data_IF_893728766827
#
_entry.id   IF_893728766827
#
_cell.length_a   1.000
_cell.length_b   1.000
_cell.length_c   1.000
_cell.angle_alpha   90.00
_cell.angle_beta   90.00
_cell.angle_gamma   90.00
#
_symmetry.space_group_name_H-M   'P 1'
#
loop_
_entity.id
_entity.type
_entity.pdbx_description
1 polymer ?
#
# COMPACT_ATOMS: atom_id res chain seq x y z
N UNK A 1 -1.96 9.17 3.57
CA UNK A 1 -1.79 9.97 2.47
C UNK A 1 -1.74 11.07 2.27
N UNK A 2 -3.30 11.61 2.16
CA UNK A 2 -3.36 12.92 1.86
C UNK A 2 -3.26 14.24 2.38
N UNK A 3 -2.60 14.53 3.73
CA UNK A 3 -2.51 15.26 4.80
C UNK A 3 -1.02 15.12 4.35
N UNK A 4 -0.42 14.32 4.00
CA UNK A 4 0.84 14.46 3.96
C UNK A 4 1.53 15.08 2.41
N UNK A 5 0.83 14.53 1.93
CA UNK A 5 0.51 15.27 0.71
C UNK A 5 0.57 16.65 0.28
N UNK A 6 -0.60 16.88 1.29
CA UNK A 6 -1.00 18.55 1.36
C UNK A 6 -0.03 19.65 2.03
N UNK A 7 0.48 19.27 3.01
CA UNK A 7 1.69 19.32 3.83
C UNK A 7 2.70 19.78 2.30
N UNK A 8 3.15 19.54 1.19
CA UNK A 8 4.19 19.66 0.46
C UNK A 8 3.17 20.38 -0.65
N UNK A 9 2.30 20.97 -0.38
CA UNK A 9 1.58 22.16 -1.36
C UNK A 9 0.72 21.56 -2.00
N UNK A 10 0.18 20.06 -2.61
CA UNK A 10 -0.55 19.21 -3.61
C UNK A 10 -2.20 19.61 -2.87
N UNK A 11 -2.88 18.96 -3.24
CA UNK A 11 -4.67 19.02 -3.23
C UNK A 11 -5.03 17.37 -2.98
N UNK A 12 -5.50 17.20 -2.06
CA UNK A 12 -5.41 15.45 -2.03
C UNK A 12 -7.40 15.86 -2.20
N UNK A 13 -7.64 14.79 -2.99
CA UNK A 13 -8.74 14.14 -3.37
C UNK A 13 -9.17 12.97 -3.12
N UNK A 14 -10.14 12.81 -2.35
CA UNK A 14 -10.99 11.21 -2.13
C UNK A 14 -11.81 10.48 -2.94
N UNK A 15 -11.65 9.53 -3.77
CA UNK A 15 -12.47 9.45 -4.63
C UNK A 15 -13.02 7.78 -4.74
N UNK A 16 -14.00 7.54 -5.25
CA UNK A 16 -14.43 5.88 -4.80
C UNK A 16 -13.25 5.18 -6.27
N UNK A 17 -12.84 4.00 -6.20
CA UNK A 17 -12.21 3.48 -7.00
C UNK A 17 -12.61 3.39 -8.89
N UNK A 18 -13.98 3.22 -8.94
CA UNK A 18 -14.38 3.39 -10.09
C UNK A 18 -14.42 4.85 -10.72
N UNK A 19 -14.51 5.69 -9.87
CA UNK A 19 -14.47 7.28 -9.96
C UNK A 19 -13.02 8.04 -10.49
N UNK A 20 -12.03 7.13 -10.26
CA UNK A 20 -10.38 7.32 -10.17
C UNK A 20 -9.97 7.76 -12.22
N UNK A 21 -10.49 6.70 -12.36
CA UNK A 21 -9.65 6.51 -14.15
C UNK A 21 -10.75 7.55 -14.91
N UNK A 22 -12.15 7.73 -14.50
CA UNK A 22 -12.70 9.17 -15.10
C UNK A 22 -11.94 10.64 -14.50
N UNK A 23 -11.85 10.61 -13.29
CA UNK A 23 -11.17 11.63 -12.91
C UNK A 23 -9.66 11.73 -13.58
N UNK A 24 -8.81 10.82 -13.93
CA UNK A 24 -7.84 11.49 -14.44
C UNK A 24 -7.77 11.63 -16.09
N UNK A 25 -8.74 10.70 -16.74
CA UNK A 25 -9.04 11.01 -18.07
C UNK A 25 -9.57 12.27 -18.42
N UNK A 26 -10.29 13.20 -17.36
CA UNK A 26 -10.71 14.55 -17.84
C UNK A 26 -9.70 15.55 -17.41
N UNK A 27 -8.52 15.00 -16.87
CA UNK A 27 -7.93 16.01 -16.05
C UNK A 27 -8.23 16.70 -14.39
N UNK A 28 -9.43 16.29 -14.10
CA UNK A 28 -9.73 16.76 -12.58
C UNK A 28 -9.00 16.44 -11.61
N UNK A 29 -7.68 15.20 -11.76
CA UNK A 29 -6.39 15.14 -10.80
C UNK A 29 -5.92 15.16 -11.68
N UNK A 30 -4.23 14.78 -11.83
CA UNK A 30 -3.12 15.11 -11.75
C UNK A 30 -2.74 13.68 -11.92
N UNK A 31 -2.56 13.02 -10.80
CA UNK A 31 -2.09 11.66 -10.69
C UNK A 31 -3.22 11.56 -9.55
N UNK A 32 -3.24 9.98 -9.44
CA UNK A 32 -3.96 9.00 -8.73
C UNK A 32 -2.88 7.85 -8.27
N UNK A 33 -3.16 7.53 -6.93
CA UNK A 33 -2.70 6.03 -6.06
C UNK A 33 -3.86 5.50 -5.96
N UNK A 34 -3.87 3.86 -6.39
CA UNK A 34 -5.09 3.07 -6.28
C UNK A 34 -4.35 1.53 -5.16
N UNK A 35 -3.96 0.67 -5.81
CA UNK A 35 -3.34 -0.40 -4.96
C UNK A 35 -2.13 -1.56 -5.45
N UNK A 36 -2.06 -2.10 -6.58
CA UNK A 36 -0.54 -2.80 -7.04
C UNK A 36 -0.81 -2.67 -8.25
N UNK A 37 -0.07 -3.18 -9.53
CA UNK A 37 0.08 -3.32 -10.48
C UNK A 37 -0.91 -4.22 -11.16
N UNK A 38 -1.39 -5.27 -10.87
CA UNK A 38 -2.73 -6.34 -10.96
C UNK A 38 -4.08 -5.10 -10.89
N UNK A 39 -4.26 -5.01 -10.06
CA UNK A 39 -5.40 -3.79 -9.70
C UNK A 39 -5.66 -2.88 -10.43
N UNK A 40 -4.31 -1.83 -10.50
CA UNK A 40 -4.05 -0.62 -11.51
C UNK A 40 -4.31 -1.38 -13.23
N UNK A 41 -4.14 -2.60 -13.55
CA UNK A 41 -3.96 -2.94 -14.72
C UNK A 41 -5.40 -3.57 -15.15
N UNK A 42 -5.99 -3.96 -13.73
CA UNK A 42 -7.64 -4.30 -13.95
C UNK A 42 -8.50 -3.09 -14.17
N UNK A 43 -8.07 -1.78 -13.22
CA UNK A 43 -8.73 -0.30 -13.41
C UNK A 43 -8.68 -0.05 -14.48
N UNK A 44 -7.54 -0.15 -15.40
CA UNK A 44 -7.31 0.34 -16.81
C UNK A 44 -7.22 1.90 -16.50
N UNK A 45 -6.31 2.01 -15.45
CA UNK A 45 -5.27 3.16 -15.18
C UNK A 45 -4.47 3.78 -16.43
N UNK A 46 -3.84 3.15 -16.79
CA UNK A 46 -2.68 2.59 -18.12
C UNK A 46 -3.56 3.60 -19.05
N UNK A 47 -4.58 3.93 -19.62
CA UNK A 47 -5.48 4.44 -20.58
C UNK A 47 -5.07 5.94 -20.12
N UNK A 48 -5.16 6.47 -18.92
CA UNK A 48 -5.02 7.66 -18.52
C UNK A 48 -3.38 8.17 -18.45
N UNK A 49 -2.67 7.49 -17.17
CA UNK A 49 -1.54 7.45 -17.06
C UNK A 49 -0.46 6.80 -17.57
N UNK A 50 0.61 7.62 -18.11
CA UNK A 50 1.84 6.59 -18.69
C UNK A 50 2.80 6.49 -17.40
N UNK A 51 2.90 7.33 -16.70
CA UNK A 51 4.01 7.49 -15.80
C UNK A 51 3.34 6.43 -14.54
N UNK A 52 4.39 5.22 -13.70
CA UNK A 52 4.04 4.80 -13.05
C UNK A 52 4.97 4.96 -12.16
N UNK A 53 4.91 5.28 -10.72
CA UNK A 53 5.88 5.79 -9.75
C UNK A 53 5.64 4.89 -9.22
N UNK A 54 6.88 3.92 -8.56
CA UNK A 54 7.04 3.47 -6.98
C UNK A 54 8.09 3.66 -6.30
N UNK A 55 8.54 2.63 -4.92
CA UNK A 55 7.50 2.33 -4.36
C UNK A 55 6.35 2.86 -3.98
N UNK A 56 5.36 2.01 -3.58
CA UNK A 56 4.21 3.24 -2.57
C UNK A 56 4.70 3.84 -1.27
N UNK A 57 5.01 5.06 -1.06
CA UNK A 57 5.78 5.75 0.00
C UNK A 57 4.58 6.03 0.94
N UNK A 58 4.01 5.49 1.12
CA UNK A 58 2.32 5.95 1.94
C UNK A 58 2.04 4.52 2.89
N UNK A 59 1.49 3.96 1.59
CA UNK A 59 0.93 2.48 2.42
C UNK A 59 1.70 1.41 1.36
N UNK A 60 3.00 1.02 1.80
CA UNK A 60 3.37 -0.15 1.52
C UNK A 60 2.84 -1.52 1.17
N UNK A 61 1.52 -1.88 2.02
CA UNK A 61 0.79 -3.06 2.92
C UNK A 61 -0.48 -2.24 2.95
N UNK A 62 -1.57 -2.91 2.66
CA UNK A 62 -2.63 -2.81 3.32
C UNK A 62 -3.52 -4.18 3.71
N UNK A 63 -3.80 -4.02 5.12
CA UNK A 63 -4.75 -4.72 5.72
C UNK A 63 -6.29 -4.57 5.78
N UNK A 64 -6.33 -5.90 5.16
CA UNK A 64 -8.03 -5.48 4.97
C UNK A 64 -9.03 -6.16 6.03
N UNK A 65 -9.95 -5.73 6.45
CA UNK A 65 -10.92 -6.46 7.74
C UNK A 65 -12.26 -7.02 6.62
N UNK A 66 -12.40 -8.22 7.25
CA UNK A 66 -14.16 -8.11 7.03
C UNK A 66 -15.04 -7.96 8.97
N UNK A 67 -15.81 -6.78 7.84
CA UNK A 67 -16.79 -5.77 9.45
C UNK A 67 -18.13 -6.75 8.86
N UNK A 68 -18.97 -7.52 10.02
CA UNK A 68 -20.03 -7.92 10.09
C UNK A 68 -20.76 -7.10 10.96
N UNK A 69 -21.91 -6.61 11.01
CA UNK A 69 -23.15 -6.56 11.68
C UNK A 69 -22.92 -6.99 13.11
N UNK A 70 -23.07 -6.52 13.98
CA UNK A 70 -23.20 -7.02 15.78
C UNK A 70 -24.46 -7.99 15.83
N UNK A 71 -25.64 -7.41 15.03
CA UNK A 71 -26.33 -8.59 15.66
C UNK A 71 -26.93 -9.44 14.53
N UNK A 72 -26.07 -9.61 13.57
CA UNK A 72 -26.02 -10.47 12.68
C UNK A 72 -24.86 -11.70 12.71
N UNK A 73 -23.56 -11.23 13.36
CA UNK A 73 -22.69 -11.73 14.48
C UNK A 73 -23.27 -12.35 15.10
N UNK A 74 -23.88 -11.87 16.39
CA UNK A 74 -24.61 -12.75 17.37
C UNK A 74 -25.94 -13.34 17.25
N UNK A 75 -26.71 -13.62 16.11
CA UNK A 75 -27.23 -14.82 15.59
C UNK A 75 -27.13 -15.79 14.85
N UNK A 76 -25.36 -15.45 14.58
CA UNK A 76 -24.83 -17.09 14.05
C UNK A 76 -24.46 -18.25 15.47
N UNK A 77 -24.66 -19.25 14.97
CA UNK A 77 -24.21 -20.41 16.14
C UNK A 77 -22.58 -20.24 16.04
N UNK A 78 -21.86 -20.86 17.42
CA UNK A 78 -20.70 -20.57 17.06
C UNK A 78 -19.61 -21.39 16.35
N UNK A 79 -20.19 -22.60 15.92
CA UNK A 79 -19.47 -23.01 14.66
C UNK A 79 -19.44 -22.70 13.34
N UNK A 80 -20.49 -21.66 13.38
CA UNK A 80 -20.33 -20.99 11.72
C UNK A 80 -19.04 -19.38 12.16
N UNK A 81 -19.10 -18.75 13.66
CA UNK A 81 -18.51 -17.92 13.62
C UNK A 81 -16.95 -18.31 13.84
N UNK A 82 -16.88 -19.34 13.93
CA UNK A 82 -15.34 -20.67 13.84
C UNK A 82 -15.32 -20.56 12.78
N UNK A 83 -15.76 -20.89 11.78
CA UNK A 83 -15.66 -21.26 10.69
C UNK A 83 -14.82 -20.22 9.63
N UNK A 84 -16.28 -18.81 10.28
CA UNK A 84 -15.56 -17.59 9.48
C UNK A 84 -14.92 -16.48 10.26
N UNK A 85 -14.46 -16.74 11.40
CA UNK A 85 -12.75 -16.55 11.82
C UNK A 85 -11.85 -17.45 10.77
N UNK A 86 -11.51 -18.40 10.92
CA UNK A 86 -10.39 -19.42 10.36
C UNK A 86 -10.29 -19.17 9.07
N UNK A 87 -11.53 -18.98 7.99
CA UNK A 87 -11.35 -18.58 6.78
C UNK A 87 -10.84 -17.03 6.64
N UNK A 88 -11.04 -16.21 7.59
CA UNK A 88 -10.68 -14.90 7.20
C UNK A 88 -9.30 -14.68 7.80
N UNK A 89 -8.62 -15.87 8.50
CA UNK A 89 -7.45 -16.20 8.59
C UNK A 89 -6.80 -16.42 7.70
N UNK A 90 -7.02 -17.76 7.06
CA UNK A 90 -6.37 -17.97 6.17
C UNK A 90 -6.76 -17.74 5.05
N UNK A 91 -7.90 -17.04 4.31
CA UNK A 91 -7.65 -16.21 3.57
C UNK A 91 -6.79 -15.10 3.10
N UNK A 92 -6.15 -14.30 4.17
CA UNK A 92 -5.37 -13.57 4.20
C UNK A 92 -4.01 -13.93 3.63
N UNK A 93 -3.41 -15.04 4.00
CA UNK A 93 -2.24 -16.07 3.48
C UNK A 93 -2.51 -15.83 1.85
N UNK A 94 -3.83 -16.51 1.52
CA UNK A 94 -3.80 -16.80 0.07
C UNK A 94 -3.96 -15.29 -0.86
N UNK A 95 -4.64 -14.37 -0.28
CA UNK A 95 -4.67 -13.19 -0.85
C UNK A 95 -3.49 -12.38 -1.17
N UNK A 96 -2.53 -12.45 0.13
CA UNK A 96 -1.11 -12.21 0.02
C UNK A 96 -0.35 -12.44 -1.48
N UNK A 97 0.11 -14.11 -0.87
CA UNK A 97 0.49 -14.91 -1.72
C UNK A 97 -0.06 -14.82 -3.03
N UNK A 98 -1.21 -14.67 -3.48
CA UNK A 98 -1.75 -14.56 -4.85
C UNK A 98 -1.40 -13.17 -5.35
N UNK A 99 -1.41 -12.09 -4.66
CA UNK A 99 -0.64 -10.58 -5.35
C UNK A 99 0.88 -10.75 -5.34
N UNK A 100 1.01 -10.99 -4.82
CA UNK A 100 2.94 -11.69 -5.02
C UNK A 100 2.65 -12.37 -6.44
N UNK A 101 2.58 -13.06 -7.02
CA UNK A 101 2.59 -14.29 -7.84
C UNK A 101 1.97 -13.58 -9.44
N UNK A 102 1.08 -12.30 -9.21
CA UNK A 102 0.13 -11.71 -10.58
C UNK A 102 0.83 -10.58 -10.32
N UNK A 103 1.17 -9.82 -9.33
CA UNK A 103 2.00 -8.52 -9.84
C UNK A 103 2.83 -8.25 -10.68
N UNK A 104 3.83 -9.03 -10.92
CA UNK A 104 5.11 -9.50 -12.00
C UNK A 104 4.55 -8.95 -13.19
N UNK A 105 3.34 -10.52 -13.72
CA UNK A 105 3.23 -10.91 -14.74
C UNK A 105 2.56 -9.43 -15.39
N UNK A 106 1.54 -8.87 -14.63
CA UNK A 106 1.15 -7.84 -14.51
C UNK A 106 1.65 -6.29 -14.59
N UNK A 107 2.60 -5.97 -13.81
CA UNK A 107 3.71 -4.97 -14.25
C UNK A 107 4.52 -5.27 -15.85
N UNK A 108 4.53 -6.66 -16.09
CA UNK A 108 5.10 -6.44 -17.83
C UNK A 108 4.07 -6.42 -18.62
N UNK A 109 3.05 -6.48 -18.15
CA UNK A 109 1.77 -6.02 -19.55
C UNK A 109 1.68 -4.82 -19.58
N UNK A 110 1.45 -3.85 -18.20
CA UNK A 110 1.64 -2.88 -18.19
C UNK A 110 2.65 -1.89 -19.21
N UNK A 111 4.03 -2.66 -18.99
CA UNK A 111 5.35 -1.94 -19.89
C UNK A 111 4.92 -2.29 -21.54
N UNK A 112 4.95 -3.88 -21.45
CA UNK A 112 5.20 -3.94 -22.99
C UNK A 112 4.16 -4.09 -23.99
N UNK A 113 2.88 -3.93 -23.11
CA UNK A 113 1.11 -3.88 -24.12
C UNK A 113 0.63 -2.34 -24.28
N UNK A 114 0.84 -1.99 -23.14
CA UNK A 114 0.20 0.00 -22.76
C UNK A 114 1.41 0.49 -22.66
N UNK A 115 2.91 0.23 -22.68
CA UNK A 115 3.83 1.34 -23.04
C UNK A 115 3.89 2.04 -21.89
N UNK A 116 3.17 1.89 -20.44
CA UNK A 116 3.91 2.35 -19.65
C UNK A 116 5.35 2.26 -18.92
N UNK A 117 5.80 3.14 -18.44
CA UNK A 117 7.00 3.72 -18.40
C UNK A 117 7.10 4.03 -16.30
N UNK A 118 7.91 2.47 -15.94
CA UNK A 118 8.07 2.49 -14.29
C UNK A 118 9.24 3.76 -14.23
N UNK A 119 8.72 4.09 -12.99
CA UNK A 119 9.83 5.54 -12.67
C UNK A 119 10.18 4.97 -11.02
N UNK A 120 10.57 5.58 -10.31
CA UNK A 120 11.21 5.51 -9.25
C UNK A 120 11.13 7.15 -8.91
N UNK A 121 10.87 7.44 -7.36
CA UNK A 121 10.83 8.85 -7.13
C UNK A 121 12.38 8.96 -7.02
N UNK A 122 12.69 9.95 -6.70
CA UNK A 122 14.21 10.98 -6.34
C UNK A 122 14.37 10.66 -5.31
N UNK A 123 15.35 10.50 -4.45
CA UNK A 123 15.22 10.28 -2.95
C UNK A 123 14.81 11.45 -2.40
N UNK A 124 15.28 12.66 -2.87
CA UNK A 124 14.92 13.98 -1.97
C UNK A 124 12.80 14.16 -1.79
N UNK A 125 12.74 14.11 -2.56
CA UNK A 125 10.93 13.63 -2.66
C UNK A 125 10.56 12.71 -1.99
N UNK A 126 11.29 11.65 -1.85
CA UNK A 126 10.82 10.41 -0.52
C UNK A 126 11.11 10.76 0.66
N UNK A 127 12.22 11.45 0.64
CA UNK A 127 12.96 12.26 2.11
C UNK A 127 11.91 13.46 2.58
N UNK A 128 11.31 14.25 1.68
CA UNK A 128 10.26 15.34 2.19
C UNK A 128 9.02 14.51 2.08
N UNK A 129 8.51 13.44 1.58
CA UNK A 129 7.50 12.65 1.58
C UNK A 129 7.80 11.83 3.31
N UNK A 130 8.54 11.58 3.76
CA UNK A 130 9.20 10.79 4.73
C UNK A 130 9.10 11.77 5.84
N UNK A 131 9.55 13.42 5.68
CA UNK A 131 9.48 14.34 7.05
C UNK A 131 7.82 14.72 6.99
N UNK A 132 7.11 15.19 6.09
CA UNK A 132 6.06 15.33 5.96
C UNK A 132 5.27 13.87 7.15
N UNK A 133 5.02 13.53 6.61
CA UNK A 133 4.53 11.78 7.49
C UNK A 133 5.24 12.12 8.68
N UNK A 134 5.95 11.91 8.95
CA UNK A 134 6.66 11.60 10.23
C UNK A 134 5.48 13.35 11.06
N UNK A 135 5.61 14.49 10.36
CA UNK A 135 5.03 15.60 11.29
C UNK A 135 3.51 15.09 11.46
N UNK A 136 2.78 14.56 10.12
CA UNK A 136 1.24 14.62 10.53
C UNK A 136 0.97 13.07 11.76
N UNK A 137 2.06 11.98 11.96
CA UNK A 137 1.54 11.67 13.20
C UNK A 137 2.23 12.03 14.08
N UNK A 138 2.92 12.95 14.24
CA UNK A 138 2.93 13.59 15.46
C UNK A 138 2.24 14.53 15.83
N UNK A 139 1.43 15.46 15.02
CA UNK A 139 -0.05 16.14 15.17
C UNK A 139 -0.65 15.17 15.43
N UNK A 140 -1.12 14.02 15.11
CA UNK A 140 -1.86 13.10 15.23
C UNK A 140 -1.93 12.51 16.81
N UNK A 141 -0.72 11.92 17.37
CA UNK A 141 0.08 11.26 18.00
C UNK A 141 -0.54 12.33 19.29
N UNK A 142 -0.86 13.66 19.20
CA UNK A 142 -0.76 15.11 20.24
C UNK A 142 -1.94 15.49 20.53
N UNK A 143 -3.26 14.96 19.78
CA UNK A 143 -4.65 14.95 20.24
C UNK A 143 -5.10 14.59 21.33
N UNK A 144 -4.81 13.82 21.99
CA UNK A 144 -5.23 13.19 23.35
C UNK A 144 -4.37 12.17 24.06
N UNK A 145 -4.49 12.08 25.10
CA UNK A 145 -3.62 11.05 25.90
C UNK A 145 -4.01 9.34 25.14
N UNK A 146 -4.60 9.09 24.64
CA UNK A 146 -4.65 7.99 23.70
C UNK A 146 -4.30 7.63 22.51
N UNK A 147 -4.09 8.93 21.70
CA UNK A 147 -3.34 8.88 20.48
C UNK A 147 -1.82 8.98 20.68
N UNK A 148 -1.58 9.69 22.36
CA UNK A 148 0.09 9.70 22.05
C UNK A 148 0.31 8.75 23.26
N UNK A 149 -0.33 7.74 23.91
CA UNK A 149 -0.25 5.96 24.13
C UNK A 149 0.30 5.04 22.95
N UNK A 150 -0.67 5.28 21.56
CA UNK A 150 -0.68 4.23 20.26
C UNK A 150 0.51 5.23 19.77
N UNK A 151 0.90 6.21 19.75
CA UNK A 151 1.75 6.76 18.30
C UNK A 151 3.24 6.59 19.50
N UNK A 152 3.34 6.63 20.59
CA UNK A 152 4.55 6.37 21.46
C UNK A 152 5.02 4.73 21.26
N UNK A 153 3.61 3.84 21.50
CA UNK A 153 3.90 2.64 20.95
C UNK A 153 4.12 2.21 19.69
N UNK A 154 3.94 2.92 18.28
CA UNK A 154 4.20 2.23 17.29
C UNK A 154 5.54 2.68 17.07
N UNK A 155 6.09 3.97 17.38
CA UNK A 155 7.91 4.94 17.20
C UNK A 155 8.76 3.58 17.81
N UNK A 156 7.71 3.33 18.94
CA UNK A 156 9.19 2.18 19.82
C UNK A 156 8.73 1.48 18.67
N UNK A 157 7.66 0.49 18.63
CA UNK A 157 8.02 -0.49 17.79
C UNK A 157 8.86 -0.50 15.69
N UNK A 158 8.39 0.79 15.77
CA UNK A 158 9.00 1.22 14.50
C UNK A 158 10.82 0.82 14.79
N UNK A 159 11.30 1.56 15.51
CA UNK A 159 12.20 1.50 16.35
C UNK A 159 13.53 0.01 15.80
N UNK A 160 12.83 -1.22 16.58
CA UNK A 160 13.05 -2.40 17.17
C UNK A 160 12.86 -3.00 15.72
N UNK A 161 11.27 -2.96 15.08
CA UNK A 161 11.20 -3.70 13.62
C UNK A 161 12.17 -3.27 13.07
N UNK A 162 12.89 -2.35 12.58
CA UNK A 162 13.90 -2.35 11.75
C UNK A 162 14.96 -2.45 11.54
N UNK A 163 15.45 -2.40 13.20
CA UNK A 163 16.91 -2.83 12.95
C UNK A 163 16.83 -4.26 12.68
N UNK A 164 15.91 -5.57 12.45
CA UNK A 164 15.22 -6.47 12.22
C UNK A 164 15.18 -7.08 10.48
N UNK A 165 14.32 -5.93 10.16
CA UNK A 165 14.21 -5.94 8.31
C UNK A 165 15.31 -5.43 7.70
N UNK A 166 16.42 -4.23 8.13
CA UNK A 166 17.33 -4.07 7.76
C UNK A 166 18.36 -5.31 7.51
N UNK A 167 18.84 -5.99 8.31
CA UNK A 167 19.24 -7.77 8.40
C UNK A 167 18.86 -8.43 7.78
N UNK A 168 17.61 -8.67 7.75
CA UNK A 168 16.81 -9.80 7.54
C UNK A 168 16.67 -9.54 5.92
N UNK A 169 15.03 -8.65 5.85
CA UNK A 169 14.95 -8.45 4.53
C UNK A 169 15.23 -7.64 3.34
N UNK A 170 15.97 -6.69 4.05
CA UNK A 170 16.60 -5.75 3.16
C UNK A 170 18.08 -6.45 3.08
N UNK A 171 18.46 -6.92 3.06
CA UNK A 171 20.09 -7.72 2.87
C UNK A 171 19.73 -8.89 2.18
N UNK A 172 18.71 -9.74 2.23
CA UNK A 172 17.84 -10.39 2.12
C UNK A 172 17.63 -10.07 0.12
N UNK A 173 16.62 -9.11 -0.24
CA UNK A 173 16.60 -8.73 -1.14
C UNK A 173 17.70 -8.20 -2.04
N UNK A 174 18.96 -7.23 -1.52
CA UNK A 174 19.59 -7.23 -1.96
C UNK A 174 20.66 -8.13 -1.91
N UNK A 175 20.83 -9.22 -1.57
CA UNK A 175 21.67 -10.48 -1.32
C UNK A 175 21.35 -11.35 -3.13
N UNK A 176 19.69 -10.98 -3.13
CA UNK A 176 18.68 -11.64 -4.50
C UNK A 176 19.68 -10.72 -6.18
N UNK A 177 19.59 -10.13 -6.03
CA UNK A 177 20.89 -9.03 -6.85
C UNK A 177 21.77 -9.25 -7.20
N UNK A 178 22.63 -10.00 -6.78
CA UNK A 178 23.94 -10.27 -6.60
C UNK A 178 24.11 -11.62 -8.68
N UNK A 179 24.94 -11.19 -8.35
CA UNK A 179 25.45 -11.81 -10.36
C UNK A 179 25.53 -13.19 -9.62
N UNK A 180 24.43 -13.77 -9.63
CA UNK A 180 24.42 -15.68 -9.09
C UNK A 180 24.66 -16.39 -10.77
N UNK A 181 25.11 -16.97 -11.10
CA UNK A 181 24.89 -17.77 -12.36
C UNK A 181 24.09 -18.91 -12.28
N UNK A 182 22.63 -18.97 -12.56
CA UNK A 182 21.79 -20.31 -12.38
C UNK A 182 21.74 -21.19 -14.11
N UNK A 183 21.86 -22.46 -13.75
CA UNK A 183 22.24 -23.27 -15.06
C UNK A 183 20.66 -23.06 -15.79
N UNK A 184 20.70 -23.46 -17.53
CA UNK A 184 19.37 -22.76 -18.33
C UNK A 184 18.80 -23.85 -18.09
#
# INVERSE_FOLDING_TARGET
GGRTIEKLGATPVLLAGGDILPALTSGAVDAAEWICPAADLGAGLYQAAKYYYGPGWHEPSTLLDLSIDLKTWESLDADTQSLIDDLAKSFNMTVFSRFQAINGPALQRLVNEHNVQIKTFPDEVLVALGNAAGEVVFERGSINAETKSLSNHLLSFRKVIKEWFTKGEQEFSRIRDLPFKFPD
#
